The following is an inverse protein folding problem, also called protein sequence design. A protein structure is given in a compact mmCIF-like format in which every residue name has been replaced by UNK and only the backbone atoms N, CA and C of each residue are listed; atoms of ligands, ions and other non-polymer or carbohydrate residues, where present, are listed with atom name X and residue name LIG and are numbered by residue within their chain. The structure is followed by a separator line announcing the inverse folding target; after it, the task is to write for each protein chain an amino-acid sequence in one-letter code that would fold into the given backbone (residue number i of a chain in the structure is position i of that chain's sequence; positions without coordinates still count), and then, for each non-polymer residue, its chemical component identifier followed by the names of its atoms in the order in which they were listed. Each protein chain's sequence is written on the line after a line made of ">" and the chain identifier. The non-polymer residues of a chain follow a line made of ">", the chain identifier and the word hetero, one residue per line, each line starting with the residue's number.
data_IF_426111385176
#
_entry.id   IF_426111385176
#
_cell.length_a   1.000
_cell.length_b   1.000
_cell.length_c   1.000
_cell.angle_alpha   90.00
_cell.angle_beta   90.00
_cell.angle_gamma   90.00
#
_symmetry.space_group_name_H-M   'P 1'
#
loop_
_entity.id
_entity.type
_entity.pdbx_description
1 polymer ?
#
# COMPACT_ATOMS: atom_id res chain seq x y z
N UNK A 1 -73.03 -1.73 5.79
CA UNK A 1 -72.66 -2.55 7.24
C UNK A 1 -70.50 -2.62 7.26
N UNK A 2 -70.32 -1.64 7.46
CA UNK A 2 -68.80 -1.08 7.26
C UNK A 2 -68.31 -2.24 7.70
N UNK A 3 -66.99 -2.00 7.45
CA UNK A 3 -66.14 -3.38 7.99
C UNK A 3 -64.85 -2.80 7.50
N UNK A 4 -64.09 -2.00 7.99
CA UNK A 4 -62.57 -1.22 8.37
C UNK A 4 -61.41 -2.28 7.60
N UNK A 5 -60.70 -1.92 6.95
CA UNK A 5 -59.11 -1.95 6.77
C UNK A 5 -58.52 -1.62 7.45
N UNK A 6 -58.00 -2.00 8.54
CA UNK A 6 -56.82 -1.55 9.09
C UNK A 6 -55.26 -2.07 8.23
N UNK A 7 -55.05 -0.96 7.70
CA UNK A 7 -53.51 -1.05 7.59
C UNK A 7 -52.63 -0.90 8.74
N UNK A 8 -52.02 -2.07 9.07
CA UNK A 8 -50.91 -2.21 9.95
C UNK A 8 -49.59 -2.26 9.03
N UNK A 9 -49.05 -0.75 9.34
CA UNK A 9 -47.58 -0.67 8.67
C UNK A 9 -47.12 -0.76 9.83
N UNK A 10 -46.41 -1.69 9.99
CA UNK A 10 -45.39 -1.61 11.21
C UNK A 10 -44.47 -1.15 10.48
N UNK A 11 -43.74 0.17 10.41
CA UNK A 11 -42.82 0.53 10.34
C UNK A 11 -41.93 0.47 11.76
N UNK A 12 -40.87 -0.10 11.81
CA UNK A 12 -40.13 -0.83 12.70
C UNK A 12 -39.24 0.55 13.06
N UNK A 13 -39.41 1.05 14.26
CA UNK A 13 -38.93 1.80 14.52
C UNK A 13 -37.16 2.31 14.31
N UNK A 14 -36.89 2.88 13.81
CA UNK A 14 -35.75 3.70 13.37
C UNK A 14 -34.41 3.75 14.59
N UNK A 15 -34.00 3.08 15.24
CA UNK A 15 -33.09 2.94 15.85
C UNK A 15 -32.11 4.23 15.33
N UNK A 16 -32.28 5.66 15.95
CA UNK A 16 -31.26 6.35 16.27
C UNK A 16 -30.18 5.70 16.47
N UNK A 17 -29.35 4.80 15.51
CA UNK A 17 -28.02 4.46 16.14
C UNK A 17 -27.05 5.57 15.57
N UNK A 18 -26.32 6.28 16.66
CA UNK A 18 -24.92 7.18 16.89
C UNK A 18 -24.03 6.42 16.63
N UNK A 19 -24.12 5.59 15.24
CA UNK A 19 -23.16 4.58 14.88
C UNK A 19 -22.10 5.39 14.16
N UNK A 20 -21.31 6.02 14.72
CA UNK A 20 -19.80 6.90 13.97
C UNK A 20 -19.63 5.89 13.10
N UNK A 21 -19.14 4.91 12.79
CA UNK A 21 -19.07 3.95 11.71
C UNK A 21 -19.65 3.60 10.70
N UNK A 22 -20.68 4.28 10.37
CA UNK A 22 -21.41 4.38 9.23
C UNK A 22 -21.36 5.46 7.49
N UNK A 23 -20.64 5.38 6.71
CA UNK A 23 -20.30 6.23 6.03
C UNK A 23 -21.30 6.79 5.50
N UNK A 24 -22.79 6.39 5.75
CA UNK A 24 -23.71 6.70 4.51
C UNK A 24 -24.33 8.29 5.93
N UNK A 25 -23.47 8.33 6.92
CA UNK A 25 -24.71 9.42 7.73
C UNK A 25 -23.15 10.46 8.03
N UNK A 26 -23.34 11.61 8.11
CA UNK A 26 -22.72 12.44 8.64
C UNK A 26 -22.06 13.47 7.28
N UNK A 27 -20.42 13.73 7.42
CA UNK A 27 -19.95 14.88 6.73
C UNK A 27 -18.98 14.13 5.85
N UNK A 28 -18.62 13.98 4.80
CA UNK A 28 -18.03 12.97 4.06
C UNK A 28 -16.02 13.44 4.20
N UNK A 29 -16.08 14.59 4.13
CA UNK A 29 -14.76 14.85 4.75
C UNK A 29 -14.67 14.06 6.39
N UNK A 30 -15.45 14.50 7.52
CA UNK A 30 -15.17 14.01 8.46
C UNK A 30 -14.80 12.24 8.45
N UNK A 31 -15.98 11.54 7.60
CA UNK A 31 -15.57 9.99 7.44
C UNK A 31 -14.12 9.60 7.34
N UNK A 32 -13.94 10.57 5.76
CA UNK A 32 -12.57 10.33 4.98
C UNK A 32 -11.59 10.52 6.27
N UNK A 33 -11.24 11.49 7.10
CA UNK A 33 -10.12 12.23 7.63
C UNK A 33 -10.26 11.35 8.94
N UNK A 34 -11.42 10.55 9.50
CA UNK A 34 -11.04 9.27 10.82
C UNK A 34 -10.81 8.77 10.04
N UNK A 35 -10.70 7.70 8.66
CA UNK A 35 -9.32 6.99 8.46
C UNK A 35 -8.74 7.30 7.97
N UNK A 36 -8.57 8.20 7.50
CA UNK A 36 -7.05 9.10 6.21
C UNK A 36 -6.02 9.12 7.59
N UNK A 37 -6.09 9.62 8.07
CA UNK A 37 -5.40 10.32 9.83
C UNK A 37 -4.52 9.08 10.25
N UNK A 38 -5.46 8.51 10.95
CA UNK A 38 -4.80 6.69 11.42
C UNK A 38 -4.29 5.76 10.61
N UNK A 39 -4.56 6.28 8.96
CA UNK A 39 -3.93 5.46 8.32
C UNK A 39 -2.42 6.06 7.74
N UNK A 40 -2.39 7.67 7.72
CA UNK A 40 -0.99 7.52 7.36
C UNK A 40 -0.06 7.85 8.36
N UNK A 41 -0.93 7.81 9.97
CA UNK A 41 0.53 7.75 10.69
C UNK A 41 0.54 6.41 11.10
N UNK A 42 0.15 5.31 10.67
CA UNK A 42 0.17 3.61 10.41
C UNK A 42 1.30 3.84 9.29
N UNK A 43 1.39 3.87 8.23
CA UNK A 43 2.72 4.32 6.95
C UNK A 43 3.79 4.82 7.78
N UNK A 44 3.51 5.88 8.51
CA UNK A 44 4.54 6.69 9.33
C UNK A 44 5.04 5.86 10.43
N UNK A 45 4.82 5.27 11.14
CA UNK A 45 5.25 4.23 12.31
C UNK A 45 5.67 3.38 11.41
N UNK A 46 5.68 2.62 10.34
CA UNK A 46 6.47 1.72 9.73
C UNK A 46 7.11 2.07 8.93
N UNK A 47 7.37 3.23 8.05
CA UNK A 47 8.57 3.53 7.63
C UNK A 47 9.91 4.08 8.90
N UNK A 48 9.35 4.65 9.74
CA UNK A 48 10.11 4.39 11.19
C UNK A 48 10.88 2.91 11.55
N UNK A 49 9.75 2.06 11.59
CA UNK A 49 10.43 0.84 12.24
C UNK A 49 11.12 0.55 11.05
N UNK A 50 11.34 0.41 10.17
CA UNK A 50 12.00 -0.27 8.99
C UNK A 50 13.39 0.39 8.82
N UNK A 51 13.39 1.70 9.34
CA UNK A 51 14.50 2.46 9.14
C UNK A 51 15.45 2.33 10.65
N UNK A 52 14.81 2.02 11.74
CA UNK A 52 15.40 1.82 13.02
C UNK A 52 15.85 0.09 12.90
N UNK A 53 15.25 -0.92 12.23
CA UNK A 53 15.79 -2.42 11.99
C UNK A 53 16.56 -2.26 11.33
N UNK A 54 16.88 -1.43 9.90
CA UNK A 54 18.03 -1.49 9.55
C UNK A 54 19.61 -0.81 10.08
N UNK A 55 19.14 0.53 10.84
CA UNK A 55 19.77 0.80 11.60
C UNK A 55 20.80 -0.37 12.93
N UNK A 56 19.93 -0.84 13.43
CA UNK A 56 20.51 -1.85 14.30
C UNK A 56 21.34 -3.19 13.29
N UNK A 57 20.87 -3.45 12.20
CA UNK A 57 21.52 -4.65 11.62
C UNK A 57 22.77 -3.83 11.26
N UNK A 58 22.57 -2.23 10.93
CA UNK A 58 24.10 -1.94 10.36
C UNK A 58 24.64 -2.11 11.36
N UNK A 59 25.05 -2.23 12.72
CA UNK A 59 25.85 -2.28 13.69
C UNK A 59 26.06 -3.55 14.44
N UNK A 60 25.70 -4.53 13.45
CA UNK A 60 26.44 -5.87 14.01
C UNK A 60 27.85 -5.45 13.94
N UNK A 61 28.60 -6.24 15.08
CA UNK A 61 29.95 -6.25 15.15
C UNK A 61 30.83 -6.97 14.34
N UNK A 62 31.52 -6.84 13.25
CA UNK A 62 32.42 -7.60 12.24
C UNK A 62 31.66 -7.71 11.10
N UNK A 63 30.23 -7.79 10.74
CA UNK A 63 29.35 -8.66 9.53
C UNK A 63 28.43 -7.20 9.16
N UNK A 64 28.34 -5.83 9.51
CA UNK A 64 27.08 -5.30 9.42
C UNK A 64 27.19 -5.11 7.68
N UNK A 65 28.44 -5.05 6.68
CA UNK A 65 27.92 -4.91 5.60
C UNK A 65 27.27 -5.94 4.80
N UNK A 66 27.77 -6.86 5.27
CA UNK A 66 27.21 -8.34 4.99
C UNK A 66 26.04 -8.70 5.19
N UNK A 67 25.64 -8.54 6.37
CA UNK A 67 24.31 -8.61 6.91
C UNK A 67 22.80 -7.68 6.27
N UNK A 68 23.64 -6.45 6.05
CA UNK A 68 22.64 -5.58 5.20
C UNK A 68 22.55 -5.95 4.02
N UNK A 69 23.85 -6.57 3.03
CA UNK A 69 23.34 -6.98 1.70
C UNK A 69 22.85 -8.37 1.56
N UNK A 70 22.99 -9.14 2.88
CA UNK A 70 22.29 -10.29 3.17
C UNK A 70 20.93 -10.21 2.74
N UNK A 71 20.57 -9.78 3.95
CA UNK A 71 18.80 -8.80 3.92
C UNK A 71 18.33 -8.53 3.09
N UNK A 72 19.18 -7.07 2.55
CA UNK A 72 18.55 -6.27 0.89
C UNK A 72 18.62 -7.80 -0.19
N UNK A 73 18.89 -8.99 -0.42
CA UNK A 73 18.72 -9.55 -1.57
C UNK A 73 17.76 -10.49 -1.21
N UNK A 74 16.94 -10.16 0.10
CA UNK A 74 15.40 -10.62 0.61
C UNK A 74 14.47 -10.05 -0.13
N UNK A 75 14.53 -8.67 -0.60
CA UNK A 75 13.52 -7.92 -0.02
C UNK A 75 12.50 -8.28 -1.92
N UNK A 76 13.08 -8.70 -2.52
CA UNK A 76 12.26 -9.14 -3.89
C UNK A 76 11.23 -10.10 -3.32
N UNK A 77 11.75 -11.36 -2.28
CA UNK A 77 10.62 -12.75 -1.63
C UNK A 77 9.51 -11.97 -0.98
N UNK A 78 10.19 -11.08 -0.24
CA UNK A 78 9.09 -9.68 0.43
C UNK A 78 8.28 -9.53 -0.01
N UNK A 79 8.44 -8.88 -1.42
CA UNK A 79 7.73 -8.32 -2.25
C UNK A 79 7.16 -8.94 -2.53
N UNK A 80 7.38 -9.70 -3.58
CA UNK A 80 5.95 -11.08 -3.63
C UNK A 80 5.10 -11.58 -2.59
N UNK A 81 5.70 -11.95 -1.44
CA UNK A 81 4.47 -11.84 -0.48
C UNK A 81 3.54 -10.74 0.03
N UNK A 82 4.02 -9.47 -0.26
CA UNK A 82 3.42 -8.61 0.02
C UNK A 82 2.15 -8.29 -1.40
N UNK A 83 2.70 -8.43 -2.39
CA UNK A 83 2.06 -8.60 -3.44
C UNK A 83 0.55 -9.29 -3.29
N UNK A 84 1.07 -10.51 -2.70
CA UNK A 84 -0.50 -11.08 -2.66
C UNK A 84 -1.24 -11.02 -1.73
N UNK A 85 -0.42 -10.28 -0.22
CA UNK A 85 -1.30 -9.70 -0.08
C UNK A 85 -2.06 -8.68 0.02
N UNK A 86 -1.57 -8.11 -1.43
CA UNK A 86 -2.40 -6.70 -1.52
C UNK A 86 -3.23 -7.51 -2.72
N UNK A 87 -3.61 -8.34 -3.30
CA UNK A 87 -3.94 -8.97 -4.20
C UNK A 87 -5.49 -9.51 -3.54
N UNK A 88 -5.43 -9.81 -2.62
CA UNK A 88 -6.71 -10.44 -1.85
C UNK A 88 -6.85 -9.76 -0.44
N UNK A 89 -6.27 -8.48 0.28
CA UNK A 89 -6.45 -7.40 1.19
C UNK A 89 -7.00 -6.20 0.61
N UNK A 90 -6.30 -6.01 -0.32
CA UNK A 90 -6.66 -4.43 -1.45
C UNK A 90 -8.37 -4.93 -2.24
N UNK A 91 -8.24 -6.16 -2.44
CA UNK A 91 -9.24 -6.46 -3.76
C UNK A 91 -10.67 -6.73 -2.78
N UNK A 92 -9.89 -7.50 -2.04
CA UNK A 92 -11.73 -7.59 -1.13
C UNK A 92 -12.15 -6.20 -0.39
N UNK A 93 -11.78 -5.68 0.43
CA UNK A 93 -11.72 -4.48 1.20
C UNK A 93 -12.93 -3.67 0.62
N UNK A 94 -12.58 -3.05 -0.81
CA UNK A 94 -13.91 -2.09 -1.41
C UNK A 94 -14.84 -3.00 -1.71
N UNK A 95 -15.05 -4.05 -2.21
CA UNK A 95 -15.60 -5.23 -2.54
C UNK A 95 -17.25 -5.82 -1.04
N UNK A 96 -15.90 -6.04 -0.14
CA UNK A 96 -17.02 -5.74 1.16
C UNK A 96 -17.79 -4.98 1.46
N UNK A 97 -16.82 -3.25 1.32
CA UNK A 97 -17.79 -1.72 2.04
C UNK A 97 -18.69 -1.80 0.91
N UNK A 98 -18.33 -2.11 -0.42
CA UNK A 98 -19.98 -1.57 -1.56
C UNK A 98 -21.06 -3.03 -0.52
N UNK A 99 -20.50 -3.88 -0.75
CA UNK A 99 -21.82 -5.07 -0.38
C UNK A 99 -22.34 -4.62 1.38
N UNK A 100 -21.57 -4.36 2.45
CA UNK A 100 -21.80 -3.80 3.14
C UNK A 100 -22.86 -2.59 2.62
N UNK A 101 -22.67 -1.62 1.73
CA UNK A 101 -23.43 -0.17 1.60
C UNK A 101 -24.91 -0.70 1.02
N UNK A 102 -24.79 -1.75 -0.10
CA UNK A 102 -25.92 -2.49 -0.61
C UNK A 102 -27.16 -3.12 0.67
N UNK A 103 -26.58 -3.15 1.68
CA UNK A 103 -27.52 -3.84 2.35
C UNK A 103 -27.04 -5.58 2.48
N UNK A 104 -26.07 -6.11 1.89
CA UNK A 104 -25.85 -7.24 1.59
C UNK A 104 -24.55 -7.83 2.66
N UNK A 105 -25.32 -8.18 4.31
CA UNK A 105 -24.21 -8.42 4.99
C UNK A 105 -23.58 -10.05 4.73
N UNK A 106 -24.58 -10.81 4.24
CA UNK A 106 -24.24 -12.16 4.12
C UNK A 106 -23.07 -12.22 2.46
N UNK A 107 -23.20 -11.45 1.74
CA UNK A 107 -22.29 -11.20 1.01
C UNK A 107 -21.22 -10.48 1.34
N UNK A 108 -21.25 -9.76 2.22
CA UNK A 108 -20.07 -9.06 2.92
C UNK A 108 -18.59 -9.78 3.64
N UNK A 109 -19.86 -11.19 4.54
CA UNK A 109 -19.27 -11.71 5.23
C UNK A 109 -18.99 -12.62 4.32
N UNK A 110 -19.05 -13.46 3.03
CA UNK A 110 -18.66 -14.16 2.08
C UNK A 110 -17.27 -13.70 1.89
N UNK A 111 -17.00 -12.34 1.16
CA UNK A 111 -15.94 -11.51 0.62
C UNK A 111 -14.83 -11.03 1.92
N UNK A 112 -15.37 -11.10 3.22
CA UNK A 112 -14.58 -11.08 3.97
C UNK A 112 -13.76 -12.41 4.25
N UNK A 113 -14.72 -13.61 4.55
CA UNK A 113 -14.06 -14.93 4.73
C UNK A 113 -13.35 -15.58 3.68
N UNK A 114 -13.58 -15.57 2.24
CA UNK A 114 -12.75 -16.19 1.46
C UNK A 114 -11.68 -15.45 0.92
N UNK A 115 -11.62 -13.63 1.10
CA UNK A 115 -10.33 -13.07 1.22
C UNK A 115 -9.36 -13.78 2.59
N UNK A 116 -9.82 -14.30 3.71
CA UNK A 116 -9.30 -15.02 4.40
C UNK A 116 -8.22 -15.59 3.81
N UNK A 117 -9.58 -16.76 3.45
CA UNK A 117 -9.07 -18.25 3.28
C UNK A 117 -7.66 -17.98 1.53
N UNK A 118 -8.11 -17.39 1.21
CA UNK A 118 -6.97 -17.44 -0.01
C UNK A 118 -5.89 -16.42 0.52
N UNK A 119 -5.90 -15.68 1.33
CA UNK A 119 -4.66 -15.30 2.41
C UNK A 119 -3.93 -15.78 2.88
N UNK A 120 -4.77 -17.01 3.48
CA UNK A 120 -4.08 -18.67 4.38
C UNK A 120 -3.67 -19.81 3.36
N UNK A 121 -4.44 -19.73 2.24
CA UNK A 121 -3.63 -20.76 1.07
C UNK A 121 -2.52 -20.57 0.04
N UNK A 122 -2.91 -18.72 -0.40
CA UNK A 122 -1.64 -18.51 -0.86
C UNK A 122 -0.23 -18.04 -0.44
N UNK A 123 -0.52 -18.01 0.98
CA UNK A 123 -0.03 -17.50 2.20
C UNK A 123 1.08 -19.36 2.65
N UNK A 124 0.22 -20.32 2.66
CA UNK A 124 1.13 -21.43 2.78
C UNK A 124 1.84 -21.85 1.78
N UNK A 125 1.14 -22.07 0.54
CA UNK A 125 1.79 -22.12 -1.01
C UNK A 125 3.46 -21.52 -0.86
N UNK A 126 3.19 -20.20 -0.83
CA UNK A 126 4.16 -19.13 -0.96
C UNK A 126 5.30 -19.26 0.21
N UNK A 127 4.88 -19.70 0.81
CA UNK A 127 5.71 -20.36 2.29
C UNK A 127 6.76 -21.37 2.15
N UNK A 128 5.82 -22.78 1.35
CA UNK A 128 6.24 -23.87 0.76
C UNK A 128 7.46 -23.51 -0.68
N UNK A 129 6.67 -22.76 -1.36
CA UNK A 129 7.61 -22.72 -2.35
C UNK A 129 8.70 -22.12 -2.43
N UNK A 130 8.73 -20.74 -2.11
CA UNK A 130 9.49 -20.06 -1.40
C UNK A 130 10.77 -20.65 -0.40
N UNK A 131 10.06 -21.18 0.35
CA UNK A 131 11.22 -21.90 1.31
C UNK A 131 12.26 -22.80 0.38
N UNK A 132 11.52 -23.98 -0.42
CA UNK A 132 12.22 -25.19 -0.94
C UNK A 132 13.11 -24.35 -2.28
N UNK A 133 12.81 -23.15 -2.69
CA UNK A 133 13.47 -22.46 -4.25
C UNK A 133 13.98 -21.38 -2.91
N UNK A 134 14.30 -21.22 -2.34
CA UNK A 134 15.07 -19.90 -1.84
C UNK A 134 16.20 -19.46 -1.89
N UNK A 135 17.23 -21.03 -2.28
CA UNK A 135 18.95 -20.96 -2.52
C UNK A 135 18.56 -20.79 -3.79
N UNK A 136 18.24 -21.28 -4.92
CA UNK A 136 18.15 -20.78 -6.43
C UNK A 136 17.98 -18.99 -6.28
N UNK A 137 16.81 -19.20 -6.02
CA UNK A 137 16.17 -17.43 -5.83
C UNK A 137 17.13 -16.21 -5.30
N UNK A 138 17.95 -16.48 -4.21
CA UNK A 138 18.64 -15.27 -3.14
C UNK A 138 20.32 -15.28 -4.32
N UNK A 139 20.45 -16.99 -5.15
CA UNK A 139 21.48 -16.44 -5.90
C UNK A 139 21.01 -15.44 -7.29
N UNK A 140 20.08 -16.02 -7.68
CA UNK A 140 19.21 -15.11 -9.10
C UNK A 140 19.13 -13.55 -8.46
N UNK A 141 19.00 -13.50 -7.27
CA UNK A 141 18.78 -11.92 -6.54
C UNK A 141 20.08 -11.01 -6.53
N UNK A 142 20.96 -12.49 -6.72
CA UNK A 142 22.70 -11.87 -6.66
C UNK A 142 23.35 -12.27 -5.34
N UNK A 143 22.95 -13.37 -4.70
CA UNK A 143 23.84 -13.67 -3.51
C UNK A 143 24.92 -14.37 -3.89
N UNK A 144 26.15 -14.00 -3.25
CA UNK A 144 27.43 -14.74 -3.54
C UNK A 144 27.52 -16.11 -2.19
N UNK A 145 28.70 -16.74 -2.32
CA UNK A 145 29.05 -17.31 -0.61
C UNK A 145 29.45 -16.66 0.16
N UNK A 146 29.72 -15.46 0.34
CA UNK A 146 29.91 -14.36 1.29
C UNK A 146 28.66 -13.88 2.06
N UNK A 147 27.73 -14.01 1.10
CA UNK A 147 26.11 -12.98 1.53
C UNK A 147 24.73 -14.09 1.83
N UNK A 148 25.36 -15.03 1.11
CA UNK A 148 24.25 -15.83 1.24
C UNK A 148 23.95 -16.38 2.14
N UNK A 149 24.61 -17.03 3.79
CA UNK A 149 24.72 -17.33 4.97
C UNK A 149 23.58 -16.21 5.54
N UNK A 150 23.87 -14.93 5.94
CA UNK A 150 22.90 -14.18 6.05
C UNK A 150 21.49 -13.91 5.13
N UNK A 151 21.78 -14.05 4.38
CA UNK A 151 20.43 -14.13 3.43
C UNK A 151 19.63 -15.18 3.48
N UNK A 152 19.81 -16.48 3.75
CA UNK A 152 19.42 -17.34 4.12
C UNK A 152 18.65 -17.80 5.94
N UNK A 153 19.62 -17.07 6.30
CA UNK A 153 19.37 -17.08 7.80
C UNK A 153 18.09 -16.06 8.01
N UNK A 154 17.86 -14.99 7.57
CA UNK A 154 17.19 -14.05 7.80
C UNK A 154 15.53 -14.65 6.74
N UNK A 155 15.92 -14.77 5.62
CA UNK A 155 14.51 -15.29 4.67
C UNK A 155 14.09 -16.52 5.18
N UNK A 156 14.91 -17.77 6.08
CA UNK A 156 14.25 -18.82 5.89
C UNK A 156 13.25 -18.89 7.65
N UNK A 157 13.36 -18.14 8.68
CA UNK A 157 12.80 -17.79 9.76
C UNK A 157 11.49 -16.84 8.72
N UNK A 158 11.68 -15.72 8.66
CA UNK A 158 10.92 -15.11 7.89
C UNK A 158 9.36 -15.36 7.16
N UNK A 159 9.85 -16.46 6.28
CA UNK A 159 9.34 -17.59 5.52
C UNK A 159 8.07 -18.27 6.30
N UNK A 160 8.73 -18.91 7.50
CA UNK A 160 7.95 -19.17 8.42
C UNK A 160 7.01 -17.98 8.85
N UNK A 161 6.94 -16.86 9.11
CA UNK A 161 6.29 -16.20 9.80
C UNK A 161 5.03 -15.46 7.95
N UNK A 162 5.28 -16.03 7.28
CA UNK A 162 4.26 -15.74 6.01
C UNK A 162 3.00 -15.29 6.24
N UNK A 163 2.50 -16.33 6.47
CA UNK A 163 1.28 -16.68 7.39
C UNK A 163 1.05 -15.13 8.47
N UNK A 164 1.49 -15.18 9.31
CA UNK A 164 1.33 -14.15 9.82
C UNK A 164 1.42 -12.63 9.32
N UNK A 165 2.06 -12.12 8.43
CA UNK A 165 2.28 -11.01 7.61
C UNK A 165 1.56 -11.03 6.98
N UNK A 166 0.77 -11.78 5.94
CA UNK A 166 -0.34 -12.13 5.33
C UNK A 166 -1.51 -11.53 6.09
N UNK A 167 -1.89 -12.35 7.20
CA UNK A 167 -3.58 -12.24 7.81
C UNK A 167 -3.14 -10.76 8.65
N UNK A 168 -1.77 -10.06 9.17
CA UNK A 168 -2.20 -8.88 9.87
C UNK A 168 -1.93 -7.81 8.95
N UNK A 169 -1.67 -7.25 7.63
CA UNK A 169 -1.71 -6.72 6.34
C UNK A 169 -2.92 -6.68 5.51
N UNK A 170 -3.39 -7.97 5.34
CA UNK A 170 -4.39 -8.58 4.47
C UNK A 170 -5.60 -7.82 5.20
N UNK A 171 -5.60 -8.71 6.28
CA UNK A 171 -7.06 -8.46 6.80
C UNK A 171 -7.02 -6.68 7.84
N UNK A 172 -6.52 -6.03 7.94
CA UNK A 172 -6.23 -5.06 8.48
C UNK A 172 -7.05 -4.10 7.71
N UNK A 173 -7.16 -4.77 6.39
CA UNK A 173 -8.08 -3.80 5.32
C UNK A 173 -9.37 -3.48 5.36
N UNK A 174 -9.56 -4.65 6.14
CA UNK A 174 -11.19 -5.15 6.34
C UNK A 174 -11.61 -4.68 7.95
N UNK A 175 -10.44 -4.32 9.00
CA UNK A 175 -11.15 -2.95 9.84
C UNK A 175 -11.22 -2.04 9.25
N UNK A 176 -10.45 -1.58 8.73
CA UNK A 176 -10.30 -0.08 7.78
C UNK A 176 -11.79 0.04 6.87
N UNK A 177 -12.35 -0.65 6.41
CA UNK A 177 -13.09 -1.10 5.53
C UNK A 177 -14.72 -0.81 6.58
N UNK A 178 -14.81 -1.39 7.45
CA UNK A 178 -15.50 -1.44 8.82
C UNK A 178 -15.90 0.26 9.21
N UNK A 179 -14.80 1.10 8.99
CA UNK A 179 -14.73 2.40 9.51
C UNK A 179 -13.91 2.19 10.93
N UNK A 180 -13.03 1.48 11.59
CA UNK A 180 -12.42 1.22 12.38
C UNK A 180 -11.03 1.69 11.89
N UNK A 181 -10.36 2.93 11.25
CA UNK A 181 -9.26 3.63 11.43
C UNK A 181 -7.81 3.15 12.59
N UNK A 182 -8.93 3.86 13.48
CA UNK A 182 -7.77 3.53 15.08
C UNK A 182 -7.39 2.41 15.64
N UNK A 183 -8.03 1.56 15.21
CA UNK A 183 -7.86 -0.15 15.44
C UNK A 183 -6.86 -0.67 14.25
N UNK A 184 -7.42 0.03 13.05
CA UNK A 184 -6.21 -0.74 11.98
C UNK A 184 -4.87 0.25 12.26
N UNK A 185 -4.53 0.99 12.97
CA UNK A 185 -3.26 2.32 12.95
C UNK A 185 -2.62 1.17 13.89
N UNK A 186 -3.28 0.55 15.33
CA UNK A 186 -3.22 0.06 16.48
C UNK A 186 -2.55 -1.16 15.84
N UNK A 187 -2.93 -2.08 14.50
CA UNK A 187 -2.41 -3.26 14.92
C UNK A 187 -1.13 -3.05 13.66
N UNK A 188 -0.79 -1.61 13.21
CA UNK A 188 1.08 -1.22 12.95
C UNK A 188 1.41 -1.27 14.01
N UNK A 189 1.32 0.17 14.74
CA UNK A 189 1.71 0.33 16.20
C UNK A 189 2.56 -0.89 16.82
N UNK A 190 1.53 -2.01 17.17
CA UNK A 190 1.72 -2.70 17.98
C UNK A 190 2.86 -3.92 17.37
N UNK A 191 3.02 -4.05 16.46
CA UNK A 191 3.62 -4.49 15.28
C UNK A 191 4.81 -3.91 15.65
N UNK A 192 4.62 -2.51 15.40
CA UNK A 192 6.88 -2.08 14.98
C UNK A 192 6.84 -1.91 16.72
N UNK A 193 6.03 -1.34 17.58
CA UNK A 193 6.72 -1.32 18.55
C UNK A 193 7.15 -2.56 19.47
N UNK A 194 6.72 -3.13 19.35
CA UNK A 194 7.23 -4.75 19.51
C UNK A 194 8.73 -5.41 18.86
N UNK A 195 8.71 -4.51 17.52
CA UNK A 195 10.02 -5.36 17.05
C UNK A 195 10.60 -4.40 17.15
N UNK A 196 10.38 -2.98 17.73
CA UNK A 196 11.86 -1.91 18.14
C UNK A 196 11.92 -2.58 19.55
N UNK A 197 11.19 -2.73 20.17
CA UNK A 197 11.94 -3.84 21.34
C UNK A 197 12.74 -4.92 21.26
N UNK A 198 11.94 -6.10 20.44
CA UNK A 198 12.63 -7.51 20.27
C UNK A 198 14.06 -7.55 19.79
N UNK A 199 14.11 -6.66 18.45
CA UNK A 199 15.38 -6.83 17.40
C UNK A 199 16.51 -6.05 18.64
N UNK A 200 16.68 -5.02 19.64
CA UNK A 200 17.96 -5.22 20.32
C UNK A 200 17.70 -6.13 21.38
N UNK A 201 17.12 -6.61 22.08
CA UNK A 201 17.25 -8.07 22.67
C UNK A 201 17.61 -9.39 22.06
N UNK A 202 17.00 -9.80 21.07
CA UNK A 202 17.74 -10.99 19.93
C UNK A 202 18.89 -10.78 19.51
N UNK A 203 19.38 -9.58 18.64
CA UNK A 203 20.34 -9.02 17.96
C UNK A 203 21.34 -8.86 18.58
N UNK A 204 21.46 -8.13 19.64
CA UNK A 204 22.71 -7.74 20.78
C UNK A 204 22.29 -8.11 22.22
N UNK A 205 21.52 -8.91 22.76
CA UNK A 205 21.67 -9.23 23.97
C UNK A 205 21.96 -10.86 24.03
N UNK A 206 20.96 -11.44 23.28
CA UNK A 206 20.92 -12.40 22.59
C UNK A 206 21.67 -13.49 21.60
N UNK A 207 22.42 -12.19 21.14
CA UNK A 207 23.75 -12.32 20.42
C UNK A 207 23.05 -13.48 18.93
N UNK A 208 22.01 -13.30 18.61
CA UNK A 208 21.50 -13.97 17.19
C UNK A 208 21.39 -13.29 16.69
N UNK A 209 21.72 -11.97 16.09
CA UNK A 209 22.54 -11.61 14.83
C UNK A 209 21.50 -11.16 14.03
N UNK A 210 21.49 -11.29 12.52
CA UNK A 210 20.49 -11.60 11.57
C UNK A 210 19.05 -12.39 11.63
N UNK A 211 19.40 -13.51 12.28
CA UNK A 211 18.14 -14.72 12.93
C UNK A 211 17.17 -14.20 14.45
N UNK A 212 18.17 -13.14 14.95
CA UNK A 212 17.07 -12.40 15.77
C UNK A 212 16.56 -11.21 15.16
N UNK A 213 16.80 -10.27 14.54
CA UNK A 213 15.75 -9.44 14.02
C UNK A 213 14.76 -10.03 12.74
N UNK A 214 14.65 -11.39 12.29
CA UNK A 214 13.91 -12.03 11.40
C UNK A 214 12.84 -12.59 12.67
N UNK A 215 13.39 -13.36 13.92
CA UNK A 215 12.46 -13.89 15.23
C UNK A 215 11.72 -12.67 15.21
N UNK A 216 12.06 -11.32 15.70
CA UNK A 216 11.63 -10.42 15.96
C UNK A 216 10.41 -9.74 15.33
N UNK A 217 10.67 -9.95 13.95
CA UNK A 217 9.89 -9.26 13.01
C UNK A 217 8.81 -10.39 12.70
N UNK A 218 8.88 -11.55 13.14
CA UNK A 218 7.91 -12.69 12.99
C UNK A 218 6.72 -12.66 14.01
N UNK A 219 7.49 -12.74 15.44
CA UNK A 219 7.03 -12.56 16.89
C UNK A 219 6.05 -11.26 16.94
N UNK A 220 6.60 -9.74 16.50
CA UNK A 220 5.72 -8.83 15.85
C UNK A 220 4.52 -8.93 15.03
N UNK A 221 4.55 -9.75 13.94
CA UNK A 221 3.86 -9.59 13.20
C UNK A 221 2.61 -11.02 13.36
N UNK A 222 3.01 -11.85 14.50
CA UNK A 222 2.55 -12.88 15.07
C UNK A 222 1.31 -12.45 15.87
N UNK A 223 1.95 -11.35 17.17
CA UNK A 223 1.01 -10.72 17.92
C UNK A 223 0.44 -9.62 16.95
N UNK A 224 0.23 -9.30 15.97
CA UNK A 224 -0.37 -8.31 15.25
C UNK A 224 -1.47 -8.95 14.51
N UNK A 225 -1.33 -10.02 13.94
CA UNK A 225 -2.21 -11.13 13.29
C UNK A 225 -3.40 -11.43 14.34
N UNK A 226 -2.82 -12.15 15.35
CA UNK A 226 -3.65 -12.18 16.26
C UNK A 226 -4.51 -11.26 16.90
N UNK A 227 -3.93 -9.79 17.30
CA UNK A 227 -4.84 -8.91 16.91
C UNK A 227 -6.15 -8.58 16.05
N UNK A 228 -5.50 -8.45 15.23
CA UNK A 228 -6.91 -8.26 14.02
C UNK A 228 -7.48 -9.47 13.62
N UNK A 229 -7.33 -10.67 13.94
CA UNK A 229 -8.38 -11.65 14.30
C UNK A 229 -8.85 -11.77 15.57
N UNK A 230 -8.64 -11.29 16.80
CA UNK A 230 -9.46 -11.10 17.58
C UNK A 230 -10.25 -9.82 17.38
N UNK A 231 -10.34 -8.74 16.65
CA UNK A 231 -11.20 -8.09 16.53
C UNK A 231 -12.38 -8.39 15.76
N UNK A 232 -11.27 -8.86 14.53
CA UNK A 232 -12.32 -9.69 13.38
C UNK A 232 -13.71 -10.56 13.85
N UNK A 233 -13.24 -11.33 14.96
CA UNK A 233 -14.11 -12.45 15.38
C UNK A 233 -14.81 -11.79 16.36
N UNK A 234 -14.54 -10.70 16.97
CA UNK A 234 -14.35 -10.18 18.24
C UNK A 234 -16.34 -9.03 17.96
N UNK A 235 -16.82 -9.09 18.96
CA UNK A 235 -18.38 -8.39 18.96
C UNK A 235 -17.83 -6.99 18.87
N UNK A 236 -17.05 -6.32 18.27
CA UNK A 236 -16.90 -4.73 18.19
C UNK A 236 -16.77 -5.00 16.78
N UNK A 237 -16.67 -5.81 15.91
CA UNK A 237 -16.58 -5.83 14.78
C UNK A 237 -18.16 -6.12 14.21
N UNK A 238 -18.84 -5.29 13.22
CA UNK A 238 -19.62 -4.35 12.34
C UNK A 238 -20.03 -5.97 11.60
N UNK A 239 -19.29 -7.05 11.13
CA UNK A 239 -19.42 -8.05 10.07
C UNK A 239 -18.29 -9.13 10.67
N UNK A 240 -18.88 -9.90 11.54
CA UNK A 240 -17.76 -10.87 12.16
C UNK A 240 -16.87 -11.70 11.10
N UNK A 241 -15.70 -12.57 10.96
CA UNK A 241 -15.45 -13.66 10.23
C UNK A 241 -15.83 -14.61 11.12
N UNK A 242 -16.29 -15.76 10.44
CA UNK A 242 -16.86 -16.71 11.10
C UNK A 242 -16.39 -18.01 9.86
N UNK A 243 -16.62 -18.98 10.45
CA UNK A 243 -15.80 -20.36 9.59
C UNK A 243 -16.86 -20.86 8.40
N UNK A 244 -17.80 -20.34 8.67
CA UNK A 244 -19.47 -20.93 7.46
C UNK A 244 -19.05 -20.20 6.35
N UNK A 245 -18.27 -18.73 6.61
CA UNK A 245 -18.23 -17.86 5.50
C UNK A 245 -16.98 -17.98 4.47
N UNK A 246 -15.87 -19.07 5.08
CA UNK A 246 -14.58 -19.19 4.67
C UNK A 246 -14.32 -20.07 3.32
N UNK A 247 -15.73 -20.68 3.25
CA UNK A 247 -15.77 -22.05 2.13
C UNK A 247 -15.73 -20.91 0.94
N UNK A 248 -14.95 -21.74 0.04
CA UNK A 248 -14.47 -20.49 -1.47
C UNK A 248 -15.42 -20.55 -2.32
N UNK A 249 -15.71 -19.32 -2.53
CA UNK A 249 -16.91 -19.46 -3.91
C UNK A 249 -15.87 -18.67 -5.05
N UNK A 250 -15.40 -19.45 -6.12
CA UNK A 250 -15.06 -19.37 -7.08
C UNK A 250 -15.34 -18.27 -7.50
N UNK A 251 -16.73 -17.40 -7.83
CA UNK A 251 -17.06 -16.34 -8.19
C UNK A 251 -16.63 -15.08 -7.53
N UNK A 252 -16.85 -15.17 -6.03
CA UNK A 252 -15.92 -13.99 -5.23
C UNK A 252 -14.52 -13.95 -5.08
N UNK A 253 -13.79 -14.98 -5.39
CA UNK A 253 -12.57 -14.93 -5.49
C UNK A 253 -11.83 -14.87 -6.67
N UNK A 254 -13.05 -15.49 -7.82
CA UNK A 254 -12.65 -13.73 -9.18
C UNK A 254 -12.67 -12.74 -9.29
N UNK A 255 -13.55 -12.02 -8.48
CA UNK A 255 -14.20 -10.49 -8.33
C UNK A 255 -13.02 -10.06 -7.37
N UNK A 256 -12.71 -10.51 -6.11
CA UNK A 256 -11.24 -10.25 -5.38
C UNK A 256 -10.12 -9.96 -6.19
N UNK A 257 -10.13 -11.57 -6.90
CA UNK A 257 -8.39 -11.35 -7.60
C UNK A 257 -8.41 -10.06 -8.90
N UNK A 258 -9.76 -10.03 -9.40
CA UNK A 258 -9.22 -8.94 -10.43
C UNK A 258 -9.01 -7.81 -9.93
N UNK A 259 -10.29 -7.46 -9.10
CA UNK A 259 -10.21 -6.13 -8.26
C UNK A 259 -8.46 -5.71 -7.96
N UNK A 260 -7.84 -6.95 -6.94
CA UNK A 260 -6.29 -6.91 -5.88
C UNK A 260 -5.81 -6.97 -6.91
N UNK A 261 -5.44 -7.40 -7.90
CA UNK A 261 -4.90 -7.31 -9.40
C UNK A 261 -3.86 -6.23 -9.34
N UNK A 262 -4.89 -4.98 -9.53
CA UNK A 262 -4.18 -3.33 -9.81
C UNK A 262 -2.91 -3.18 -8.17
N UNK A 263 -3.18 -3.55 -7.12
CA UNK A 263 -2.48 -3.71 -6.12
C UNK A 263 -1.54 -4.51 -6.33
N UNK A 264 -1.61 -5.43 -6.28
CA UNK A 264 -0.49 -6.99 -6.75
C UNK A 264 0.81 -6.14 -7.80
N UNK A 265 0.13 -5.73 -9.24
CA UNK A 265 0.97 -4.92 -10.35
C UNK A 265 1.49 -4.16 -9.85
N UNK A 266 0.75 -3.08 -9.08
CA UNK A 266 1.62 -1.73 -8.75
C UNK A 266 2.72 -2.56 -7.61
N UNK A 267 2.74 -3.49 -6.79
CA UNK A 267 3.63 -3.73 -5.42
C UNK A 267 4.85 -4.17 -6.51
N UNK A 268 4.74 -5.49 -7.90
CA UNK A 268 5.57 -5.74 -8.53
C UNK A 268 6.46 -4.63 -9.12
N UNK A 269 5.79 -4.31 -9.95
CA UNK A 269 6.57 -3.21 -11.20
C UNK A 269 7.13 -1.81 -10.14
N UNK A 270 6.85 -1.05 -8.92
CA UNK A 270 7.29 -0.39 -8.35
C UNK A 270 8.73 -1.08 -7.79
N UNK A 271 8.71 -2.11 -7.50
CA UNK A 271 10.19 -2.85 -7.50
C UNK A 271 11.26 -2.91 -8.21
N UNK A 272 10.89 -3.79 -10.05
CA UNK A 272 11.25 -3.33 -11.02
C UNK A 272 11.65 -2.38 -11.30
N UNK A 273 11.22 -1.26 -11.25
CA UNK A 273 11.19 0.38 -12.08
C UNK A 273 12.68 0.62 -10.96
N UNK A 274 12.57 0.80 -9.45
CA UNK A 274 13.36 0.60 -8.74
C UNK A 274 15.10 -0.16 -9.28
N UNK A 275 14.81 -1.26 -9.72
CA UNK A 275 16.35 -2.03 -10.38
C UNK A 275 16.54 -1.48 -11.16
N UNK A 276 15.97 -0.97 -12.51
CA UNK A 276 16.13 -0.76 -13.52
C UNK A 276 17.01 0.40 -13.31
N UNK A 277 15.94 1.73 -12.66
CA UNK A 277 16.61 3.10 -12.54
C UNK A 277 17.77 2.84 -11.92
N UNK A 278 17.78 2.14 -11.29
CA UNK A 278 19.64 1.88 -10.46
C UNK A 278 20.66 1.10 -11.50
N UNK A 279 20.29 0.50 -12.01
CA UNK A 279 21.13 -0.35 -12.82
C UNK A 279 21.61 1.14 -14.14
N UNK A 280 20.50 1.80 -14.50
CA UNK A 280 20.69 2.81 -15.60
C UNK A 280 21.28 3.66 -15.11
N UNK A 281 20.92 4.56 -13.51
CA UNK A 281 21.79 5.31 -13.19
C UNK A 281 23.49 5.04 -13.15
N UNK A 282 23.42 3.85 -12.46
CA UNK A 282 24.85 2.89 -12.40
C UNK A 282 25.91 2.92 -13.68
N UNK A 283 25.11 2.99 -14.58
CA UNK A 283 25.93 3.04 -16.17
C UNK A 283 26.06 4.01 -16.68
N UNK A 284 25.82 4.99 -16.23
CA UNK A 284 25.77 6.65 -16.95
C UNK A 284 26.32 7.38 -15.60
N UNK A 285 26.53 7.37 -14.63
CA UNK A 285 26.31 8.31 -13.70
C UNK A 285 27.23 7.28 -12.77
N UNK A 286 27.29 6.57 -12.93
CA UNK A 286 28.34 5.30 -11.17
C UNK A 286 27.30 5.58 -9.68
N UNK A 287 28.06 5.42 -8.83
CA UNK A 287 27.49 5.19 -7.30
C UNK A 287 26.78 6.18 -6.92
N UNK A 288 27.70 7.38 -7.35
CA UNK A 288 27.10 8.82 -6.69
C UNK A 288 25.55 9.27 -7.05
N UNK A 289 25.68 8.75 -8.55
CA UNK A 289 23.94 8.82 -9.03
C UNK A 289 22.57 7.95 -8.26
N UNK A 290 23.68 6.81 -8.17
CA UNK A 290 22.48 5.55 -7.33
C UNK A 290 22.06 5.97 -5.90
N UNK A 291 22.96 6.85 -5.18
CA UNK A 291 23.07 7.20 -4.02
C UNK A 291 22.17 8.50 -3.86
N UNK A 292 21.93 9.20 -4.99
CA UNK A 292 21.42 10.30 -5.11
C UNK A 292 19.97 10.09 -5.44
N UNK A 293 19.80 9.08 -6.54
CA UNK A 293 18.08 8.48 -6.57
C UNK A 293 17.62 7.66 -5.17
N UNK A 294 18.32 7.25 -4.37
CA UNK A 294 18.51 6.87 -3.01
C UNK A 294 17.73 7.57 -2.36
N UNK A 295 18.29 8.87 -1.81
CA UNK A 295 17.74 10.10 -1.39
C UNK A 295 16.21 10.33 -1.94
N UNK A 296 16.28 10.35 -3.27
CA UNK A 296 14.88 11.44 -3.99
C UNK A 296 14.20 10.17 -3.66
N UNK A 297 14.41 8.59 -3.74
CA UNK A 297 13.17 7.45 -3.66
C UNK A 297 12.53 7.84 -2.14
N UNK A 298 13.78 7.86 -1.15
CA UNK A 298 13.45 8.34 0.76
C UNK A 298 12.47 9.65 0.51
N UNK A 299 13.16 10.81 0.02
CA UNK A 299 11.78 12.09 -0.01
C UNK A 299 10.43 11.97 -0.82
N UNK A 300 10.41 10.94 -1.78
CA UNK A 300 9.35 10.64 -2.60
C UNK A 300 8.49 10.28 -1.54
N UNK A 301 9.09 9.06 -1.04
CA UNK A 301 8.06 7.95 0.06
C UNK A 301 7.75 8.80 1.03
N UNK A 302 8.23 10.08 1.73
CA UNK A 302 7.62 10.67 2.83
C UNK A 302 6.34 11.38 2.23
N UNK A 303 6.97 12.42 1.26
CA UNK A 303 5.77 13.20 0.37
C UNK A 303 4.39 11.92 -0.33
N UNK A 304 4.27 10.86 -0.44
CA UNK A 304 3.51 10.40 -1.11
C UNK A 304 2.69 9.67 0.00
N UNK A 305 3.24 9.49 1.64
CA UNK A 305 2.36 8.65 2.75
C UNK A 305 1.10 9.54 2.71
N UNK A 306 1.19 10.97 2.92
CA UNK A 306 -0.22 11.60 3.12
C UNK A 306 -1.33 11.38 2.49
N UNK A 307 -0.96 11.44 1.01
CA UNK A 307 -1.99 11.26 0.00
C UNK A 307 -2.08 9.96 -0.49
N UNK A 308 -1.45 9.08 -0.10
CA UNK A 308 -1.59 7.51 0.05
C UNK A 308 -2.77 6.84 1.03
N UNK A 309 -2.30 7.50 2.25
CA UNK A 309 -3.54 7.54 3.87
C UNK A 309 -4.39 8.31 3.46
N UNK A 310 -4.94 9.13 2.84
CA UNK A 310 -5.91 9.82 2.45
C UNK A 310 -6.57 9.30 1.26
N UNK A 311 -5.84 8.91 0.25
CA UNK A 311 -6.79 8.06 -0.44
C UNK A 311 -7.31 6.61 -0.31
N UNK A 312 -6.61 6.12 0.84
CA UNK A 312 -6.84 4.71 1.33
C UNK A 312 -7.39 4.92 2.20
N UNK A 313 -8.04 5.75 3.13
CA UNK A 313 -9.16 6.35 3.71
C UNK A 313 -10.41 6.39 3.37
N UNK A 314 -10.35 7.06 1.73
CA UNK A 314 -11.32 7.91 1.10
C UNK A 314 -11.95 6.60 0.67
N UNK A 315 -11.44 5.27 0.29
CA UNK A 315 -11.77 4.07 -0.41
C UNK A 315 -12.82 3.43 0.32
N UNK A 316 -13.15 2.95 1.42
CA UNK A 316 -13.87 2.24 2.00
C UNK A 316 -15.30 3.50 2.06
N UNK A 317 -15.45 4.65 1.90
CA UNK A 317 -15.92 5.47 2.03
C UNK A 317 -17.01 5.79 0.68
N UNK A 318 -16.28 6.13 -0.30
CA UNK A 318 -16.46 5.80 -1.40
C UNK A 318 -17.32 4.40 -2.19
N UNK A 319 -16.64 3.05 -1.83
CA UNK A 319 -17.24 2.14 -2.10
C UNK A 319 -18.18 1.79 -1.39
N UNK A 320 -18.80 2.48 -0.25
CA UNK A 320 -19.95 1.86 0.59
C UNK A 320 -20.92 3.06 0.34
N UNK A 321 -21.10 4.02 -0.27
CA UNK A 321 -21.52 4.86 -0.67
C UNK A 321 -21.93 4.52 -1.70
N UNK A 322 -20.86 4.11 -2.94
CA UNK A 322 -21.52 3.32 -4.02
C UNK A 322 -22.51 2.34 -3.89
N UNK A 323 -22.21 1.06 -2.94
CA UNK A 323 -22.96 0.73 -3.18
C UNK A 323 -24.25 0.33 -1.98
N UNK A 324 -24.27 1.48 -1.41
CA UNK A 324 -25.74 2.07 -1.17
C UNK A 324 -26.75 3.01 -2.01
N UNK A 325 -25.85 2.78 -3.46
CA UNK A 325 -26.53 4.10 -4.37
C UNK A 325 -26.55 5.38 -4.29
N UNK A 326 -25.96 6.14 -2.97
CA UNK A 326 -25.78 7.38 -2.50
C UNK A 326 -25.03 8.09 -3.80
N UNK A 327 -24.42 8.67 -5.09
CA UNK A 327 -23.90 8.94 -6.05
C UNK A 327 -23.36 10.08 -5.60
N UNK A 328 -24.43 11.04 -4.92
CA UNK A 328 -24.05 12.54 -4.84
C UNK A 328 -22.82 12.82 -3.68
N UNK A 329 -23.02 11.52 -2.62
CA UNK A 329 -21.98 11.38 -1.59
C UNK A 329 -20.89 10.90 -2.19
N UNK A 330 -20.57 9.86 -3.41
CA UNK A 330 -19.62 9.22 -4.20
C UNK A 330 -18.61 10.54 -4.60
N UNK A 331 -19.58 11.15 -5.41
CA UNK A 331 -19.08 12.57 -5.88
C UNK A 331 -18.48 12.85 -4.86
N UNK A 332 -18.98 13.70 -4.08
CA UNK A 332 -18.38 14.55 -2.70
C UNK A 332 -16.72 14.25 -2.01
N UNK A 333 -16.68 12.28 -1.89
CA UNK A 333 -15.93 11.85 -2.02
C UNK A 333 -14.60 12.16 -2.76
N UNK A 334 -15.24 11.74 -3.68
CA UNK A 334 -14.43 11.96 -5.09
C UNK A 334 -12.99 13.20 -5.01
N UNK A 335 -14.59 14.45 -5.04
CA UNK A 335 -14.11 15.67 -5.49
C UNK A 335 -13.29 15.98 -3.85
N UNK A 336 -13.45 16.16 -2.29
CA UNK A 336 -12.71 16.33 -1.53
C UNK A 336 -11.24 15.34 -1.63
N UNK A 337 -11.33 14.11 -1.86
CA UNK A 337 -10.09 13.45 -1.91
C UNK A 337 -8.74 14.09 -3.12
N UNK A 338 -9.62 14.34 -4.45
CA UNK A 338 -8.61 15.21 -5.41
C UNK A 338 -7.90 16.23 -4.82
N UNK A 339 -9.09 17.39 -4.40
CA UNK A 339 -8.95 18.69 -4.09
C UNK A 339 -7.60 18.70 -2.70
N UNK A 340 -7.93 17.41 -1.81
CA UNK A 340 -7.24 17.54 -0.61
C UNK A 340 -5.36 16.87 -1.39
N UNK A 341 -5.91 16.09 -1.98
CA UNK A 341 -4.59 15.75 -2.88
C UNK A 341 -3.96 16.49 -3.57
N UNK A 342 -4.05 17.32 -4.61
CA UNK A 342 -3.55 18.12 -5.37
C UNK A 342 -3.46 19.41 -4.64
N UNK A 343 -3.57 19.65 -3.31
CA UNK A 343 -3.20 21.07 -2.73
C UNK A 343 -1.85 20.85 -2.19
N UNK A 344 -2.31 19.48 -1.46
CA UNK A 344 -1.16 18.99 -0.18
C UNK A 344 -0.10 18.74 -1.32
N UNK A 345 0.14 17.69 -2.61
CA UNK A 345 1.14 17.86 -3.57
C UNK A 345 1.94 19.00 -3.82
N UNK A 346 0.65 20.04 -4.49
CA UNK A 346 1.21 21.64 -4.79
C UNK A 346 2.34 22.07 -3.52
N UNK A 347 1.97 21.95 -2.61
CA UNK A 347 2.19 22.51 -1.53
C UNK A 347 3.82 21.87 -1.18
N UNK A 348 3.73 20.75 -1.39
CA UNK A 348 5.06 19.77 -1.05
C UNK A 348 5.69 20.50 -2.11
N UNK A 349 5.14 20.42 -3.69
CA UNK A 349 5.79 20.73 -4.42
C UNK A 349 6.54 22.11 -4.54
N UNK A 350 5.92 22.54 -4.22
CA UNK A 350 6.57 24.09 -3.81
C UNK A 350 7.65 24.39 -2.89
N UNK A 351 7.66 23.45 -1.46
CA UNK A 351 8.70 23.02 -0.55
C UNK A 351 10.25 22.53 -1.82
N UNK A 352 9.89 21.59 -2.00
CA UNK A 352 11.09 20.83 -3.01
C UNK A 352 11.93 21.99 -3.52
N UNK A 353 10.98 22.87 -4.78
CA UNK A 353 11.63 23.45 -5.50
C UNK A 353 12.43 24.63 -4.49
N UNK A 354 11.66 25.28 -3.38
CA UNK A 354 12.17 26.28 -2.52
C UNK A 354 13.32 25.81 -1.56
N UNK A 355 13.47 24.86 -1.29
CA UNK A 355 14.24 24.41 -0.13
C UNK A 355 14.76 22.60 -0.63
N UNK A 356 15.64 22.43 -1.99
CA UNK A 356 16.20 21.24 -2.04
C UNK A 356 17.50 20.88 -1.47
N UNK A 357 17.89 21.61 -0.96
CA UNK A 357 19.28 21.18 -0.36
C UNK A 357 18.98 20.76 0.94
N UNK A 358 17.75 21.46 1.94
CA UNK A 358 17.05 21.27 3.19
C UNK A 358 17.00 19.58 3.30
N UNK A 359 16.01 18.97 2.12
CA UNK A 359 15.89 17.73 2.05
C UNK A 359 16.93 16.69 1.50
N UNK A 360 17.44 16.85 1.08
CA UNK A 360 19.22 16.74 1.19
C UNK A 360 19.74 16.12 1.79
N UNK A 361 20.01 16.94 2.77
CA UNK A 361 21.02 17.45 3.77
C UNK A 361 19.94 16.07 5.08
N UNK A 362 19.00 16.40 5.12
CA UNK A 362 18.32 15.02 5.71
C UNK A 362 18.69 13.55 6.01
N UNK A 363 19.73 13.29 4.56
CA UNK A 363 20.11 12.01 4.05
C UNK A 363 21.30 11.72 4.14
N UNK A 364 22.27 13.14 3.99
CA UNK A 364 23.77 12.80 3.55
C UNK A 364 24.33 14.44 2.96
N UNK A 365 25.06 14.60 3.95
CA UNK A 365 25.85 15.94 3.66
C UNK A 365 26.90 15.79 2.83
N UNK A 366 27.28 15.31 2.11
CA UNK A 366 28.51 15.59 1.08
C UNK A 366 28.09 16.50 0.33
N UNK A 367 29.60 17.49 -0.39
CA UNK A 367 28.98 17.97 -1.05
C UNK A 367 29.11 17.91 -2.84
N UNK A 368 29.86 17.11 -2.83
CA UNK A 368 29.17 16.27 -4.49
C UNK A 368 27.90 15.54 -4.54
N UNK A 369 27.57 14.98 -3.42
CA UNK A 369 25.91 14.57 -3.50
C UNK A 369 24.88 15.70 -3.68
N UNK A 370 25.32 16.81 -2.91
CA UNK A 370 24.71 18.24 -2.80
C UNK A 370 24.59 18.73 -3.92
N UNK A 371 25.90 18.77 -4.60
CA UNK A 371 25.91 19.75 -6.19
C UNK A 371 24.98 18.95 -7.10
N UNK A 372 25.13 17.64 -7.91
CA UNK A 372 24.40 16.88 -8.53
C UNK A 372 22.99 16.49 -8.04
N UNK A 373 22.80 16.67 -7.11
CA UNK A 373 21.30 16.05 -6.07
C UNK A 373 20.59 17.14 -6.39
N UNK A 374 21.11 18.34 -5.97
CA UNK A 374 19.37 19.58 -6.16
C UNK A 374 19.52 19.98 -7.76
N UNK A 375 20.07 19.79 -8.83
CA UNK A 375 19.96 19.36 -10.04
C UNK A 375 18.99 18.41 -10.30
N UNK A 376 19.25 17.24 -9.60
CA UNK A 376 18.23 15.46 -10.06
C UNK A 376 16.75 15.89 -9.62
N UNK A 377 17.05 16.52 -7.98
CA UNK A 377 15.80 16.51 -7.27
C UNK A 377 14.68 17.52 -8.23
N UNK A 378 15.19 18.60 -8.46
CA UNK A 378 14.45 19.77 -9.20
C UNK A 378 13.69 18.68 -10.60
N UNK A 379 14.57 18.08 -11.43
CA UNK A 379 13.96 17.30 -12.40
C UNK A 379 12.99 16.22 -12.08
N UNK A 380 13.19 15.36 -11.49
CA UNK A 380 12.39 14.13 -10.75
C UNK A 380 10.86 15.14 -10.22
N UNK A 381 10.93 15.70 -9.46
CA UNK A 381 9.89 16.48 -8.65
C UNK A 381 9.14 17.51 -9.83
N UNK A 382 9.65 17.56 -10.93
CA UNK A 382 9.21 18.74 -11.49
C UNK A 382 7.74 18.35 -11.83
N UNK A 383 7.32 17.18 -11.82
CA UNK A 383 5.55 16.79 -12.20
C UNK A 383 4.72 16.45 -11.07
N UNK A 384 5.26 16.28 -9.95
CA UNK A 384 4.91 15.54 -8.95
C UNK A 384 3.49 15.88 -8.35
N UNK A 385 2.93 16.93 -8.04
CA UNK A 385 1.46 17.38 -8.33
C UNK A 385 0.95 16.96 -9.09
N UNK A 386 0.97 16.58 -10.77
CA UNK A 386 0.18 15.52 -11.33
C UNK A 386 0.59 14.10 -10.84
N UNK A 387 1.09 13.18 -10.00
CA UNK A 387 1.06 12.18 -9.50
C UNK A 387 -0.27 12.03 -8.54
N UNK A 388 -0.80 13.12 -7.75
CA UNK A 388 -2.15 13.87 -7.29
C UNK A 388 -2.85 12.80 -7.88
N UNK A 389 -3.26 13.02 -8.97
CA UNK A 389 -4.60 13.21 -10.16
C UNK A 389 -4.66 11.44 -10.76
N UNK A 390 -3.38 10.48 -10.87
CA UNK A 390 -3.09 9.41 -10.96
C UNK A 390 -3.91 8.37 -9.48
N UNK A 391 -3.21 9.17 -8.31
CA UNK A 391 -3.58 8.59 -6.90
C UNK A 391 -5.28 8.84 -6.47
N UNK A 392 -5.76 10.21 -6.84
CA UNK A 392 -7.47 9.88 -7.17
C UNK A 392 -8.14 9.17 -7.81
N UNK A 393 -7.58 8.82 -9.09
CA UNK A 393 -7.98 8.76 -10.48
C UNK A 393 -8.02 6.91 -10.05
N UNK A 394 -6.79 6.37 -9.69
CA UNK A 394 -6.67 4.98 -9.57
C UNK A 394 -7.49 4.80 -8.00
N UNK A 395 -7.42 5.31 -6.92
CA UNK A 395 -7.76 5.09 -6.11
C UNK A 395 -9.57 5.20 -5.98
N UNK A 396 -10.36 5.71 -7.10
CA UNK A 396 -11.96 5.69 -7.34
C UNK A 396 -12.23 4.67 -8.00
N UNK A 397 -11.20 4.24 -9.27
CA UNK A 397 -11.59 3.30 -10.13
C UNK A 397 -11.15 1.73 -8.75
N UNK A 398 -10.54 1.56 -8.04
CA UNK A 398 -10.74 0.66 -7.01
C UNK A 398 -11.51 1.06 -5.93
N UNK A 399 -12.05 1.89 -5.50
CA UNK A 399 -13.09 1.81 -4.54
C UNK A 399 -14.44 1.42 -5.37
N UNK A 400 -14.77 2.23 -6.67
CA UNK A 400 -16.01 1.50 -7.34
C UNK A 400 -16.12 0.07 -7.92
N UNK A 401 -14.98 -0.86 -7.92
CA UNK A 401 -14.76 -2.32 -8.49
C UNK A 401 -14.32 -1.93 -9.81
N UNK A 402 -14.12 -0.36 -10.21
CA UNK A 402 -13.87 -0.80 -11.59
C UNK A 402 -11.81 -1.51 -11.84
N UNK A 403 -12.34 -2.88 -12.29
CA UNK A 403 -10.95 -3.39 -12.04
C UNK A 403 -10.01 -3.30 -13.33
N UNK A 404 -10.79 -3.19 -14.32
CA UNK A 404 -10.24 -3.20 -15.73
C UNK A 404 -9.14 -2.04 -15.87
N UNK A 405 -9.68 -1.14 -15.42
CA UNK A 405 -9.42 0.28 -15.13
C UNK A 405 -8.19 0.53 -14.14
N UNK A 406 -8.37 -0.02 -13.58
CA UNK A 406 -7.35 -0.17 -11.58
C UNK A 406 -6.29 -1.03 -12.67
N UNK A 407 -6.40 -1.79 -13.21
CA UNK A 407 -5.00 -2.85 -13.86
C UNK A 407 -4.56 -1.91 -14.59
N UNK A 408 -5.49 -1.45 -15.55
CA UNK A 408 -4.58 -0.51 -16.92
C UNK A 408 -3.79 0.35 -16.17
N UNK A 409 -4.19 1.55 -15.76
CA UNK A 409 -3.27 2.55 -14.53
C UNK A 409 -2.47 2.30 -14.22
N UNK A 410 -2.57 1.42 -13.56
CA UNK A 410 -1.05 0.17 -12.90
C UNK A 410 -0.01 0.21 -13.47
N UNK A 411 -0.36 -0.74 -14.68
CA UNK A 411 0.70 -0.85 -15.85
C UNK A 411 1.18 0.11 -16.40
N UNK A 412 -0.05 1.33 -17.25
CA UNK A 412 0.48 2.00 -18.02
C UNK A 412 1.32 3.13 -17.18
N UNK A 413 1.17 3.92 -15.89
CA UNK A 413 2.60 4.50 -15.93
C UNK A 413 3.94 3.61 -15.40
N UNK A 414 3.91 3.01 -15.09
CA UNK A 414 5.35 1.60 -13.72
C UNK A 414 5.78 1.24 -15.49
N UNK A 415 4.90 0.37 -15.73
CA UNK A 415 5.67 -1.18 -16.59
C UNK A 415 5.87 -0.35 -18.18
N UNK A 416 4.36 0.86 -18.50
CA UNK A 416 4.81 0.86 -20.07
C UNK A 416 5.43 2.29 -20.54
N UNK A 417 5.16 3.36 -19.39
CA UNK A 417 5.76 4.59 -19.61
C UNK A 417 7.49 4.46 -19.05
N UNK A 418 7.17 4.42 -17.34
CA UNK A 418 8.49 4.71 -16.74
C UNK A 418 9.55 3.86 -17.23
N UNK A 419 8.91 2.38 -16.94
CA UNK A 419 10.48 1.73 -17.91
C UNK A 419 10.95 2.04 -18.99
N UNK A 420 10.38 1.79 -19.99
CA UNK A 420 10.93 2.27 -21.39
C UNK A 420 11.73 3.54 -21.49
N UNK A 421 10.90 4.54 -20.73
CA UNK A 421 11.51 5.88 -20.97
C UNK A 421 13.03 5.63 -20.14
N UNK A 422 12.69 5.26 -18.52
CA UNK A 422 14.22 5.06 -17.94
C UNK A 422 15.46 4.65 -18.63
N UNK A 423 15.09 3.63 -19.72
CA UNK A 423 15.93 2.87 -20.76
C UNK A 423 16.50 3.51 -21.83
N UNK A 424 15.41 4.52 -22.27
CA UNK A 424 15.54 5.22 -23.91
C UNK A 424 15.88 6.67 -23.80
N UNK A 425 15.86 7.39 -22.83
CA UNK A 425 15.90 8.61 -22.59
C UNK A 425 17.35 8.99 -22.52
N UNK A 426 18.04 8.15 -21.48
CA UNK A 426 19.48 8.70 -21.64
C UNK A 426 20.40 8.47 -22.61
N UNK A 427 19.87 8.08 -23.72
CA UNK A 427 20.34 7.63 -25.24
C UNK A 427 20.05 8.74 -26.32
N UNK A 428 18.76 9.56 -25.49
CA UNK A 428 18.41 10.71 -26.50
C UNK A 428 19.40 11.57 -26.27
N UNK A 429 20.13 12.41 -27.48
CA UNK A 429 20.61 14.04 -27.05
C UNK A 429 21.61 14.38 -26.03
N UNK A 430 22.25 13.10 -25.40
CA UNK A 430 23.61 13.16 -24.78
C UNK A 430 22.80 13.32 -23.10
N UNK A 431 21.24 13.10 -22.80
CA UNK A 431 20.84 13.51 -20.79
C UNK A 431 21.36 12.52 -20.20
N UNK A 432 22.02 11.79 -20.89
CA UNK A 432 22.71 10.62 -19.36
C UNK A 432 21.68 10.26 -18.06
N UNK A 433 22.37 10.62 -17.21
CA UNK A 433 21.56 10.37 -16.07
C UNK A 433 20.27 11.21 -15.92
N UNK A 434 20.45 12.57 -16.15
CA UNK A 434 19.02 13.56 -16.72
C UNK A 434 17.68 12.62 -17.06
N UNK A 435 18.45 11.65 -18.08
CA UNK A 435 17.34 10.78 -18.70
C UNK A 435 16.50 9.81 -17.79
N UNK A 436 16.99 9.54 -16.72
CA UNK A 436 16.63 8.24 -16.21
C UNK A 436 15.87 9.24 -15.08
N UNK A 437 16.02 10.54 -14.79
CA UNK A 437 15.33 11.23 -13.90
C UNK A 437 13.90 11.91 -14.04
N UNK A 438 13.87 12.43 -15.21
CA UNK A 438 13.16 12.67 -16.30
C UNK A 438 11.85 11.87 -16.91
N UNK A 439 12.12 10.33 -16.55
CA UNK A 439 11.24 9.53 -16.73
C UNK A 439 10.14 9.59 -15.83
N UNK A 440 9.86 9.81 -14.65
CA UNK A 440 8.90 9.84 -13.66
C UNK A 440 8.36 10.82 -13.87
N UNK A 441 8.74 12.37 -13.89
CA UNK A 441 7.82 13.73 -14.28
C UNK A 441 7.00 13.28 -15.69
N UNK A 442 7.34 12.76 -16.49
CA UNK A 442 6.92 12.36 -18.07
C UNK A 442 5.87 11.31 -17.99
N UNK A 443 5.87 10.16 -17.16
CA UNK A 443 4.99 9.18 -16.43
C UNK A 443 4.08 9.86 -15.83
N UNK A 444 4.03 10.87 -15.13
CA UNK A 444 3.23 11.53 -13.93
C UNK A 444 2.34 12.73 -14.94
N UNK A 445 2.76 13.42 -16.01
CA UNK A 445 2.16 14.01 -16.58
C UNK A 445 1.25 12.69 -17.92
N UNK A 446 1.60 12.42 -18.61
CA UNK A 446 0.86 11.50 -19.40
C UNK A 446 -0.25 10.53 -18.61
N UNK A 447 0.34 9.62 -17.69
CA UNK A 447 -0.20 8.49 -16.61
C UNK A 447 -1.07 9.30 -15.83
N UNK A 448 -0.98 10.51 -15.44
CA UNK A 448 -1.68 11.09 -13.91
C UNK A 448 -3.39 11.76 -15.26
N UNK A 449 -2.68 12.84 -16.07
CA UNK A 449 -3.92 12.80 -16.84
C UNK A 449 -5.00 12.21 -17.22
N UNK A 450 -4.22 10.97 -18.11
CA UNK A 450 -5.07 9.67 -18.88
C UNK A 450 -5.75 9.22 -17.63
N UNK A 451 -5.24 8.59 -16.88
CA UNK A 451 -6.00 8.28 -15.22
C UNK A 451 -7.10 9.24 -15.00
N UNK A 452 -7.12 10.43 -14.67
CA UNK A 452 -7.83 11.34 -14.10
C UNK A 452 -8.96 11.71 -14.88
N UNK A 453 -8.21 11.86 -16.50
CA UNK A 453 -9.74 12.31 -17.79
C UNK A 453 -10.41 10.92 -17.96
N UNK A 454 -9.97 9.66 -18.02
CA UNK A 454 -11.03 8.50 -17.98
C UNK A 454 -11.50 8.27 -16.56
N UNK A 455 -11.27 9.21 -15.51
CA UNK A 455 -12.11 8.50 -14.07
C UNK A 455 -13.14 10.02 -14.37
N UNK A 456 -13.00 11.27 -14.94
CA UNK A 456 -14.02 11.56 -15.42
C UNK A 456 -14.90 11.45 -16.20
N UNK A 457 -14.71 10.82 -17.28
CA UNK A 457 -15.70 9.67 -18.41
C UNK A 457 -16.00 8.86 -17.97
N UNK A 458 -15.39 8.13 -17.30
CA UNK A 458 -15.87 6.64 -17.08
C UNK A 458 -16.55 6.73 -15.82
N UNK A 459 -16.38 7.76 -14.58
CA UNK A 459 -17.09 7.51 -13.43
C UNK A 459 -17.71 8.64 -13.39
N UNK A 460 -17.08 9.66 -12.98
CA UNK A 460 -17.77 11.12 -12.79
C UNK A 460 -19.23 11.46 -13.39
N UNK A 461 -19.21 11.76 -14.78
CA UNK A 461 -20.45 11.41 -15.71
C UNK A 461 -21.32 10.60 -15.64
N UNK A 462 -20.77 9.40 -15.55
CA UNK A 462 -21.65 8.20 -15.50
C UNK A 462 -22.99 8.22 -13.71
N UNK A 463 -22.32 9.06 -13.04
CA UNK A 463 -22.94 8.91 -11.64
C UNK A 463 -23.58 10.13 -11.80
N UNK A 464 -23.32 11.33 -12.76
CA UNK A 464 -24.63 12.25 -13.17
C UNK A 464 -25.89 11.76 -13.55
N UNK A 465 -25.48 11.07 -14.75
CA UNK A 465 -26.76 10.54 -15.52
C UNK A 465 -27.63 9.56 -14.23
N UNK A 466 -27.00 9.14 -13.74
CA UNK A 466 -27.80 8.12 -12.91
C UNK A 466 -28.84 8.66 -11.66
N UNK A 467 -28.54 10.35 -11.61
CA UNK A 467 -29.24 11.22 -10.92
C UNK A 467 -30.04 11.96 -11.41
N UNK A 468 -30.77 11.32 -12.83
CA UNK A 468 -31.86 11.95 -13.44
C UNK A 468 -32.83 11.00 -13.73
#
# INVERSE_FOLDING_TARGET
>A
MNLLHKNNTNALPKAKSTDTHDFGEGSISGNILRLAIPMTLAQLINVLYNIIDRIYIGHLPDVSTQALTGIGLTLPVITIITAFTNLFGMGGAPLFSMARGAGEPARARKILGNSFSMLLISGGILMILCYLSKRPLLYLFGASDITYPYANAYISLYLIGTLFVMISLGMNNFINAQGFGMTGMLTVSIGAVLNLILDPLFIFVLHMGVRGAALATIISQGISAIWVLHFLTGKKAILTLSLAYMKLDFRLVKEICALGLAGFIMSITNGSVQIVCNATLSRYGGDLYVGIMTVINSVREIITMPVTGLTSGAQPVMSFNYGARRHVRVKSAIKFTTIVCILFSCFMWALLLAFPRFFIHMFNSEPELLAEGVPAMHLYFFGIFMMSLQFAGQSTFTALGKAKQAVFFSLLRKAIIVIPLTLWLPTVGGLGTNGVFLAEPVSNFIGGTACFVTMIFTVWRKLDDSLK
#
